data_IF_253907581761
#
_entry.id   IF_253907581761
#
_cell.length_a   1.000
_cell.length_b   1.000
_cell.length_c   1.000
_cell.angle_alpha   90.00
_cell.angle_beta   90.00
_cell.angle_gamma   90.00
#
_symmetry.space_group_name_H-M   'P 1'
#
loop_
_entity.id
_entity.type
_entity.pdbx_description
1 polymer ?
#
# COMPACT_ATOMS: atom_id res chain seq x y z
N UNK A 1 -4.18 -2.98 5.61
CA UNK A 1 -4.61 -2.91 3.71
C UNK A 1 -5.78 -3.21 3.72
N UNK A 2 -6.66 -2.84 2.72
CA UNK A 2 -8.25 -3.00 2.72
C UNK A 2 -8.50 -3.29 1.47
N UNK A 3 -9.33 -4.06 0.75
CA UNK A 3 -10.31 -4.29 -0.49
C UNK A 3 -9.27 -5.17 -1.33
N UNK A 4 -9.08 -5.21 -2.58
CA UNK A 4 -8.60 -6.25 -3.59
C UNK A 4 -7.65 -6.79 -3.42
N UNK A 5 -7.12 -7.50 -2.14
CA UNK A 5 -6.47 -8.15 -1.96
C UNK A 5 -6.38 -9.52 -1.29
N UNK A 6 -5.33 -10.49 -1.37
CA UNK A 6 -5.56 -11.88 -1.05
C UNK A 6 -5.99 -12.07 0.13
N UNK A 7 -5.65 -11.00 1.42
CA UNK A 7 -5.87 -11.00 2.65
C UNK A 7 -5.99 -10.03 3.53
N UNK A 8 -6.93 -9.10 3.12
CA UNK A 8 -7.18 -8.01 3.48
C UNK A 8 -7.38 -8.30 5.15
N UNK A 9 -6.58 -7.01 5.74
CA UNK A 9 -6.58 -6.82 7.47
C UNK A 9 -5.67 -5.75 7.80
N UNK A 10 -5.51 -5.36 9.45
CA UNK A 10 -4.28 -5.12 10.19
C UNK A 10 -2.96 -6.03 10.12
N UNK A 11 -1.99 -5.35 9.56
CA UNK A 11 -0.63 -5.95 9.50
C UNK A 11 0.25 -4.85 10.90
N UNK A 12 0.84 -6.24 11.44
CA UNK A 12 1.64 -5.03 12.54
C UNK A 12 2.92 -4.98 11.01
N UNK A 13 3.72 -3.52 11.01
CA UNK A 13 4.82 -3.19 10.56
C UNK A 13 5.67 -3.17 11.33
N UNK A 14 7.00 -4.17 10.52
CA UNK A 14 8.05 -4.53 11.41
C UNK A 14 8.86 -4.11 10.56
N UNK A 15 10.12 -2.89 11.86
CA UNK A 15 11.04 -2.20 10.87
C UNK A 15 10.14 -1.27 9.62
N UNK A 16 11.46 -1.83 9.08
CA UNK A 16 11.41 -0.74 7.49
C UNK A 16 10.54 -1.49 6.67
N UNK A 17 9.03 -1.37 6.55
CA UNK A 17 8.05 -2.10 5.67
C UNK A 17 7.50 -0.91 4.41
N UNK A 18 7.59 -1.15 3.34
CA UNK A 18 7.30 -0.37 2.06
C UNK A 18 5.83 -1.09 1.53
N UNK A 19 5.01 -0.31 0.74
CA UNK A 19 3.77 -0.58 0.01
C UNK A 19 4.09 -1.91 -0.30
N UNK A 20 4.98 -2.22 -1.34
CA UNK A 20 5.25 -3.33 -1.79
C UNK A 20 5.23 -4.63 -0.83
N UNK A 21 5.94 -4.56 0.43
CA UNK A 21 5.93 -5.41 1.45
C UNK A 21 5.01 -5.82 2.12
N UNK A 22 3.80 -4.58 2.45
CA UNK A 22 2.86 -4.89 2.75
C UNK A 22 1.83 -5.45 1.93
N UNK A 23 2.18 -5.21 0.45
CA UNK A 23 0.92 -6.12 -0.21
C UNK A 23 1.24 -7.71 -0.29
N UNK A 24 2.78 -7.53 -0.73
CA UNK A 24 3.10 -9.28 -0.59
C UNK A 24 2.93 -10.01 0.57
N UNK A 25 3.04 -9.22 2.38
CA UNK A 25 2.17 -10.04 3.07
C UNK A 25 1.08 -10.39 3.13
N UNK A 26 0.02 -9.17 2.31
CA UNK A 26 -1.31 -9.70 2.17
C UNK A 26 -1.82 -10.79 1.30
N UNK A 27 -0.73 -11.69 0.78
CA UNK A 27 -0.65 -12.46 -0.63
C UNK A 27 -1.04 -11.97 -1.76
N UNK A 28 -0.40 -10.41 -1.74
CA UNK A 28 -0.42 -10.00 -3.06
C UNK A 28 -1.89 -9.78 -3.29
N UNK A 29 -1.81 -8.75 -4.82
CA UNK A 29 -3.34 -8.02 -5.28
C UNK A 29 -4.23 -9.65 -5.71
N UNK A 30 -5.33 -9.19 -5.88
CA UNK A 30 -6.25 -10.53 -6.58
C UNK A 30 -6.05 -9.92 -8.21
N UNK A 31 -6.79 -10.73 -8.98
CA UNK A 31 -6.72 -10.12 -10.07
C UNK A 31 -8.28 -9.19 -10.89
N UNK A 32 -8.87 -9.38 -9.24
CA UNK A 32 -9.97 -8.02 -9.94
C UNK A 32 -8.74 -6.81 -9.72
N UNK A 33 -7.83 -6.44 -8.80
CA UNK A 33 -7.36 -5.49 -8.38
C UNK A 33 -6.63 -4.58 -9.81
N UNK A 34 -7.14 -2.98 -9.16
CA UNK A 34 -6.62 -2.09 -9.80
C UNK A 34 -5.04 -2.04 -9.75
N UNK A 35 -4.13 -2.18 -10.10
CA UNK A 35 -3.13 -2.28 -10.20
C UNK A 35 -2.50 -0.74 -9.94
N UNK A 36 -3.47 0.66 -10.63
CA UNK A 36 -2.65 2.29 -10.93
C UNK A 36 -3.71 2.71 -10.05
N UNK A 37 -4.55 2.22 -9.68
CA UNK A 37 -5.51 3.00 -8.18
C UNK A 37 -5.45 2.92 -6.90
N UNK A 38 -3.84 2.27 -6.33
CA UNK A 38 -3.94 2.09 -4.89
C UNK A 38 -3.80 3.51 -3.88
N UNK A 39 -4.07 3.40 -3.16
CA UNK A 39 -4.18 4.78 -2.35
C UNK A 39 -3.70 4.48 -1.09
N UNK A 40 -2.39 5.01 -0.27
CA UNK A 40 -2.12 5.05 0.45
C UNK A 40 -3.01 6.23 1.15
N UNK A 41 -3.90 6.18 2.40
CA UNK A 41 -4.15 7.34 3.34
C UNK A 41 -3.27 7.34 4.40
N UNK A 42 -2.92 8.37 4.86
CA UNK A 42 -1.97 8.98 6.23
C UNK A 42 -2.38 9.96 6.78
N UNK A 43 -2.55 9.58 7.80
CA UNK A 43 -2.67 10.85 8.42
C UNK A 43 -2.09 11.49 9.43
N UNK A 44 -1.80 12.48 9.09
CA UNK A 44 -0.47 14.14 9.39
C UNK A 44 -1.19 14.75 10.48
N UNK A 45 -2.38 14.63 11.47
CA UNK A 45 -2.87 15.17 12.17
C UNK A 45 -3.40 16.48 12.44
N UNK A 46 -2.96 17.35 11.38
CA UNK A 46 -4.11 18.23 10.73
C UNK A 46 -4.50 18.21 9.35
N UNK A 47 -3.78 17.27 8.46
CA UNK A 47 -4.79 17.09 7.27
C UNK A 47 -4.69 15.33 6.83
N UNK A 48 -5.31 15.08 6.73
CA UNK A 48 -5.20 13.67 5.57
C UNK A 48 -4.45 13.54 4.23
N UNK A 49 -3.48 12.78 4.74
CA UNK A 49 -2.72 13.08 2.70
C UNK A 49 -3.30 11.91 2.51
N UNK A 50 -3.67 11.60 1.05
CA UNK A 50 -3.92 10.74 0.14
C UNK A 50 -3.16 10.53 -0.87
N UNK A 51 -1.60 9.67 -0.66
CA UNK A 51 -1.02 9.40 -1.66
C UNK A 51 -1.16 8.43 -2.63
N UNK A 52 -1.09 8.57 -3.87
CA UNK A 52 -1.30 7.58 -4.98
C UNK A 52 0.20 6.42 -5.20
N UNK A 53 -0.28 5.03 -5.56
CA UNK A 53 0.64 4.49 -5.53
C UNK A 53 0.18 3.19 -6.67
N UNK A 54 1.31 3.32 -7.37
CA UNK A 54 1.59 2.70 -9.04
C UNK A 54 2.00 1.54 -8.87
N UNK A 55 1.41 0.40 -8.55
CA UNK A 55 2.10 -1.05 -8.09
C UNK A 55 3.02 -1.54 -9.92
N UNK A 56 2.39 -1.23 -10.84
CA UNK A 56 3.30 -1.40 -12.05
C UNK A 56 4.44 -0.94 -11.81
N UNK A 57 4.22 0.28 -11.85
CA UNK A 57 5.71 1.30 -11.72
C UNK A 57 6.65 1.20 -10.60
N UNK A 58 5.81 0.58 -9.38
CA UNK A 58 7.01 0.35 -7.98
C UNK A 58 7.67 -0.94 -8.30
N UNK A 59 6.95 -1.66 -8.95
CA UNK A 59 7.72 -2.75 -9.54
C UNK A 59 8.61 -2.92 -10.70
N UNK A 60 8.24 -1.63 -11.59
CA UNK A 60 9.75 -1.99 -12.71
C UNK A 60 10.69 -0.51 -12.13
N UNK A 61 10.29 0.22 -11.27
CA UNK A 61 11.67 0.97 -11.29
C UNK A 61 11.52 1.43 -9.64
N UNK A 62 11.46 0.57 -8.72
CA UNK A 62 11.47 0.10 -7.44
C UNK A 62 12.10 1.06 -6.17
N UNK A 63 12.59 2.36 -6.63
CA UNK A 63 13.33 3.43 -5.60
C UNK A 63 12.43 4.66 -5.15
N UNK A 64 11.47 5.07 -6.85
CA UNK A 64 10.62 6.57 -6.49
C UNK A 64 9.40 6.15 -6.13
N UNK A 65 8.90 5.26 -6.31
CA UNK A 65 7.36 4.62 -6.01
C UNK A 65 7.22 4.07 -5.23
N UNK A 66 7.96 3.36 -4.79
CA UNK A 66 7.58 2.50 -3.57
C UNK A 66 8.45 2.86 -2.03
N UNK A 67 7.60 3.74 -1.30
CA UNK A 67 8.16 4.51 -0.38
C UNK A 67 7.81 3.46 1.14
N UNK A 68 8.06 4.28 2.17
CA UNK A 68 7.96 3.44 3.25
C UNK A 68 6.60 3.65 4.00
N UNK A 69 5.90 2.78 4.87
CA UNK A 69 4.48 2.79 5.32
C UNK A 69 4.94 3.52 6.65
N UNK A 70 3.74 3.75 7.40
CA UNK A 70 3.98 4.33 8.54
C UNK A 70 2.91 3.71 9.45
N UNK A 71 2.90 3.88 11.06
CA UNK A 71 2.29 3.11 11.80
C UNK A 71 0.68 4.45 11.43
N UNK A 72 -0.17 3.65 11.40
CA UNK A 72 -1.68 4.37 11.41
C UNK A 72 -1.65 4.28 9.48
N UNK A 73 -1.36 4.43 8.84
CA UNK A 73 -1.37 4.06 7.78
C UNK A 73 -2.28 3.49 6.96
N UNK A 74 -3.31 3.60 6.07
CA UNK A 74 -4.59 2.58 5.56
C UNK A 74 -4.10 2.35 4.06
N UNK A 75 -3.91 1.55 3.74
CA UNK A 75 -3.50 1.29 2.02
C UNK A 75 -4.85 0.39 1.15
N UNK A 76 -5.81 1.31 0.46
CA UNK A 76 -6.56 0.98 0.04
C UNK A 76 -6.14 0.78 -1.49
N UNK A 77 -6.88 -0.95 -2.05
CA UNK A 77 -6.79 -1.62 -3.27
C UNK A 77 -8.14 -1.59 -3.39
N UNK A 78 -8.11 -1.12 -4.91
CA UNK A 78 -9.92 -1.20 -5.67
C UNK A 78 -9.89 -2.03 -6.47
#
# INVERSE_FOLDING_TARGET
ILGEVVHPGRYDLKGRTTVLDLVALAGGLTEFASRSRILVVRDGGSQVKRIRFDYDKAMLDGKQENFELRPGDIVLVR
#
